data_IF_570543107405
#
_entry.id   IF_570543107405
#
_cell.length_a   1.000
_cell.length_b   1.000
_cell.length_c   1.000
_cell.angle_alpha   90.00
_cell.angle_beta   90.00
_cell.angle_gamma   90.00
#
_symmetry.space_group_name_H-M   'P 1'
#
loop_
_entity.id
_entity.type
_entity.pdbx_description
1 polymer ?
#
# COMPACT_ATOMS: atom_id res chain seq x y z
N UNK A 1 37.59 -6.98 -60.10
CA UNK A 1 38.83 -6.43 -60.06
C UNK A 1 38.80 -5.15 -58.56
N UNK A 2 39.46 -5.28 -57.55
CA UNK A 2 41.05 -4.44 -57.54
C UNK A 2 40.52 -2.66 -57.12
N UNK A 3 41.51 -2.62 -56.03
CA UNK A 3 42.22 -2.79 -54.83
C UNK A 3 42.12 -2.23 -53.34
N UNK A 4 42.60 -2.86 -52.63
CA UNK A 4 42.71 -2.02 -51.34
C UNK A 4 43.96 -0.90 -51.47
N UNK A 5 44.08 0.15 -50.43
CA UNK A 5 45.06 -0.13 -49.44
C UNK A 5 43.81 -0.08 -48.30
N UNK A 6 45.08 0.03 -46.88
CA UNK A 6 45.83 -1.22 -46.29
C UNK A 6 46.92 -0.44 -45.05
N UNK A 7 46.98 -1.07 -44.31
CA UNK A 7 48.26 -1.09 -42.74
C UNK A 7 48.14 0.31 -42.31
N UNK A 8 48.45 0.61 -40.50
CA UNK A 8 48.76 -0.79 -39.66
C UNK A 8 48.43 -0.27 -38.15
N UNK A 9 48.67 -1.40 -37.48
CA UNK A 9 48.66 -1.52 -35.98
C UNK A 9 50.27 -1.41 -35.33
N UNK A 10 50.52 -0.45 -34.69
CA UNK A 10 51.28 -1.79 -33.78
C UNK A 10 51.05 -1.63 -32.17
N UNK A 11 51.70 -3.14 -31.68
CA UNK A 11 50.95 -3.16 -30.34
C UNK A 11 52.51 -3.38 -29.01
N UNK A 12 52.40 -3.20 -27.85
CA UNK A 12 53.52 -3.64 -26.88
C UNK A 12 52.59 -4.82 -26.05
N UNK A 13 53.63 -5.69 -25.68
CA UNK A 13 53.10 -6.61 -24.79
C UNK A 13 54.07 -7.06 -24.06
N UNK A 14 53.46 -7.30 -22.33
CA UNK A 14 54.45 -7.34 -20.91
C UNK A 14 54.98 -9.00 -21.32
N UNK A 15 56.06 -8.73 -20.35
CA UNK A 15 56.09 -10.19 -19.42
C UNK A 15 56.54 -10.23 -18.36
N UNK A 16 56.44 -11.22 -17.35
CA UNK A 16 55.99 -11.85 -16.16
C UNK A 16 57.65 -12.12 -15.80
N UNK A 17 58.34 -12.67 -14.75
CA UNK A 17 57.69 -12.96 -13.07
C UNK A 17 59.05 -12.68 -11.93
N UNK A 18 58.87 -13.03 -10.80
CA UNK A 18 59.68 -14.15 -10.18
C UNK A 18 60.51 -12.94 -8.62
N UNK A 19 60.51 -13.38 -7.55
CA UNK A 19 61.23 -13.95 -6.03
C UNK A 19 60.84 -13.97 -5.25
N UNK A 20 60.23 -14.70 -4.02
CA UNK A 20 60.90 -15.57 -3.47
C UNK A 20 61.42 -14.81 -1.75
N UNK A 21 61.26 -15.47 -0.77
CA UNK A 21 61.72 -15.61 0.80
C UNK A 21 61.00 -14.81 1.60
N UNK A 22 60.77 -15.91 2.28
CA UNK A 22 61.01 -16.73 3.61
C UNK A 22 61.03 -16.13 4.86
N UNK A 23 60.32 -16.27 5.70
CA UNK A 23 60.97 -16.29 7.19
C UNK A 23 59.96 -16.95 8.31
N UNK A 24 59.93 -17.92 9.61
CA UNK A 24 59.04 -18.35 9.75
C UNK A 24 59.47 -18.24 11.36
N UNK A 25 58.86 -18.14 12.23
CA UNK A 25 58.71 -17.93 13.92
C UNK A 25 58.34 -18.22 14.98
N UNK A 26 57.90 -19.26 15.23
CA UNK A 26 57.41 -19.72 16.41
C UNK A 26 56.97 -19.26 17.72
N UNK A 27 55.93 -19.14 18.54
CA UNK A 27 55.18 -19.64 19.47
C UNK A 27 56.07 -18.83 20.86
N UNK A 28 55.35 -18.23 21.91
CA UNK A 28 55.32 -18.73 23.43
C UNK A 28 54.11 -18.38 23.91
N UNK A 29 53.65 -18.54 25.19
CA UNK A 29 52.63 -18.46 26.27
C UNK A 29 53.08 -17.75 27.15
N UNK A 30 52.30 -17.65 27.99
CA UNK A 30 52.06 -16.90 29.60
C UNK A 30 51.74 -15.46 29.51
N UNK A 31 50.75 -14.25 30.31
CA UNK A 31 50.20 -14.73 31.96
C UNK A 31 51.05 -13.69 33.22
N UNK A 32 50.20 -13.07 33.44
CA UNK A 32 49.95 -12.88 34.84
C UNK A 32 51.28 -11.51 35.07
N UNK A 33 50.27 -10.36 35.73
CA UNK A 33 50.02 -9.78 37.09
C UNK A 33 51.13 -8.30 37.70
N UNK A 34 50.29 -7.95 38.07
CA UNK A 34 50.62 -7.14 39.45
C UNK A 34 52.24 -6.25 38.98
N UNK A 35 51.82 -4.82 39.32
CA UNK A 35 51.86 -4.59 41.77
C UNK A 35 50.53 -3.43 41.85
N UNK A 36 49.84 -3.18 42.52
CA UNK A 36 49.55 -2.45 43.60
C UNK A 36 49.72 -1.12 43.77
N UNK A 37 48.97 -0.55 44.97
CA UNK A 37 48.43 -1.07 45.99
C UNK A 37 47.64 0.29 46.77
N UNK A 38 46.16 -0.58 47.17
CA UNK A 38 45.99 -0.54 49.05
C UNK A 38 46.29 0.54 49.30
N UNK A 39 44.95 0.73 50.84
CA UNK A 39 44.51 -0.02 51.90
C UNK A 39 43.81 0.79 52.31
N UNK A 40 42.67 -0.15 53.26
CA UNK A 40 41.89 0.33 54.49
C UNK A 40 41.04 1.61 55.14
N UNK A 41 40.12 1.99 55.59
CA UNK A 41 39.56 0.92 56.91
C UNK A 41 38.12 0.90 57.42
N UNK A 42 37.57 -0.20 57.65
CA UNK A 42 36.02 -0.05 58.03
C UNK A 42 35.46 1.00 59.49
N UNK A 43 34.54 0.78 60.02
CA UNK A 43 33.25 1.22 59.98
C UNK A 43 32.40 1.70 61.68
N UNK A 44 31.71 2.42 61.87
CA UNK A 44 30.79 2.41 62.76
C UNK A 44 29.51 3.76 62.44
N UNK A 45 28.56 3.53 63.08
CA UNK A 45 26.84 4.68 62.78
C UNK A 45 26.92 5.40 64.11
N UNK A 46 26.53 5.94 64.92
CA UNK A 46 24.67 6.03 64.12
C UNK A 46 24.02 7.18 64.33
N UNK A 47 23.00 7.57 64.11
CA UNK A 47 21.25 8.37 64.37
C UNK A 47 22.09 10.03 64.52
N UNK A 48 21.01 11.04 63.78
CA UNK A 48 19.23 11.01 63.43
C UNK A 48 19.43 12.79 63.43
N UNK A 49 18.07 13.26 62.85
CA UNK A 49 17.04 12.70 62.08
C UNK A 49 16.88 13.35 60.76
N UNK A 50 15.95 13.68 60.14
CA UNK A 50 13.88 13.61 60.40
C UNK A 50 13.39 13.57 58.68
N UNK A 51 12.13 13.19 58.89
CA UNK A 51 11.46 12.88 57.92
C UNK A 51 10.90 13.74 57.77
N UNK A 52 9.25 13.90 56.75
CA UNK A 52 8.54 12.66 56.25
C UNK A 52 7.93 13.66 55.02
N UNK A 53 7.55 13.02 53.36
CA UNK A 53 6.96 11.33 53.07
C UNK A 53 6.13 11.55 51.78
N UNK A 54 6.32 10.69 50.95
CA UNK A 54 5.15 10.41 50.30
C UNK A 54 5.20 8.76 49.97
N UNK A 55 3.97 8.34 50.12
CA UNK A 55 3.34 7.02 49.71
C UNK A 55 2.66 6.49 48.80
N UNK A 56 2.85 5.27 48.31
CA UNK A 56 1.75 4.42 47.10
C UNK A 56 0.63 3.56 47.65
N UNK A 57 0.21 2.80 46.77
CA UNK A 57 -0.14 1.39 47.14
C UNK A 57 -1.24 0.79 48.24
N UNK A 58 -1.84 0.06 47.40
CA UNK A 58 -2.80 -1.31 47.53
C UNK A 58 -3.03 -1.57 49.13
N UNK A 59 -4.04 -2.02 49.44
CA UNK A 59 -4.93 -3.72 49.50
C UNK A 59 -5.42 -3.85 50.58
N UNK A 60 -6.31 -5.05 50.60
CA UNK A 60 -6.80 -5.71 51.73
C UNK A 60 -7.87 -5.27 52.14
N UNK A 61 -9.75 -5.81 51.89
CA UNK A 61 -10.13 -7.27 52.30
C UNK A 61 -10.93 -7.44 53.81
N UNK A 62 -11.69 -7.41 54.10
CA UNK A 62 -12.71 -7.88 55.06
C UNK A 62 -14.14 -7.33 54.87
N UNK A 63 -15.69 -8.01 55.54
CA UNK A 63 -15.94 -9.28 55.29
C UNK A 63 -17.75 -9.35 55.59
N UNK A 64 -17.80 -10.75 54.85
CA UNK A 64 -18.87 -11.30 55.52
C UNK A 64 -20.28 -10.92 55.55
N UNK A 65 -21.56 -11.09 55.03
CA UNK A 65 -22.49 -11.59 55.32
C UNK A 65 -23.24 -11.85 53.95
N UNK A 66 -24.21 -13.61 53.84
CA UNK A 66 -24.86 -14.09 54.44
C UNK A 66 -26.56 -13.38 54.81
N UNK A 67 -27.70 -14.02 53.97
CA UNK A 67 -27.70 -16.03 53.60
C UNK A 67 -28.86 -16.45 53.23
N UNK A 68 -28.81 -17.63 52.76
CA UNK A 68 -29.56 -18.53 52.46
C UNK A 68 -30.87 -18.34 51.49
N UNK A 69 -30.67 -19.24 50.45
CA UNK A 69 -31.34 -20.69 50.17
C UNK A 69 -33.03 -20.06 49.85
N UNK A 70 -33.47 -20.80 48.79
CA UNK A 70 -34.40 -21.97 48.85
C UNK A 70 -34.13 -23.04 47.46
N UNK A 71 -35.06 -23.69 47.72
CA UNK A 71 -35.04 -25.58 47.09
C UNK A 71 -35.65 -25.60 46.44
N UNK A 72 -35.86 -26.34 45.15
CA UNK A 72 -36.84 -27.22 44.51
C UNK A 72 -36.91 -28.16 43.39
N UNK A 73 -36.67 -29.58 42.90
CA UNK A 73 -36.44 -30.16 41.76
C UNK A 73 -37.73 -31.25 41.60
N UNK A 74 -37.37 -31.14 40.40
CA UNK A 74 -37.91 -32.53 39.47
C UNK A 74 -37.57 -33.15 38.26
N UNK A 75 -36.94 -34.71 37.68
CA UNK A 75 -36.80 -35.62 37.08
C UNK A 75 -37.92 -36.18 36.50
N UNK A 76 -37.85 -37.04 35.81
CA UNK A 76 -37.83 -37.01 34.28
C UNK A 76 -39.15 -37.17 33.67
N UNK A 77 -38.12 -37.20 32.23
CA UNK A 77 -39.15 -37.99 30.78
C UNK A 77 -38.09 -38.01 29.17
N UNK A 78 -38.06 -39.04 29.13
CA UNK A 78 -37.07 -39.06 27.80
C UNK A 78 -37.88 -39.91 26.51
N UNK A 79 -37.63 -39.99 25.48
CA UNK A 79 -37.83 -40.62 24.13
C UNK A 79 -36.70 -41.00 23.04
N UNK A 80 -36.04 -41.75 22.89
CA UNK A 80 -35.36 -42.47 21.85
C UNK A 80 -35.35 -41.99 20.40
N UNK A 81 -33.87 -41.30 19.73
CA UNK A 81 -33.53 -42.06 18.45
C UNK A 81 -34.45 -41.95 17.07
N UNK A 82 -33.77 -40.83 16.07
CA UNK A 82 -33.06 -41.55 15.17
C UNK A 82 -31.78 -40.82 14.91
N UNK A 83 -30.67 -40.86 14.55
CA UNK A 83 -29.63 -40.26 14.14
C UNK A 83 -28.96 -39.85 12.17
N UNK A 84 -29.20 -38.98 11.84
CA UNK A 84 -29.01 -38.41 10.45
C UNK A 84 -27.22 -37.85 10.77
N UNK A 85 -26.63 -38.51 9.52
CA UNK A 85 -25.03 -37.68 10.10
C UNK A 85 -25.00 -36.29 9.59
N UNK A 86 -24.05 -35.44 10.84
CA UNK A 86 -23.70 -34.08 10.84
C UNK A 86 -23.20 -33.73 9.51
N UNK A 87 -22.50 -34.31 8.48
CA UNK A 87 -21.45 -33.85 7.93
C UNK A 87 -22.10 -32.87 6.73
N UNK A 88 -23.46 -33.71 6.25
CA UNK A 88 -24.18 -32.58 5.01
C UNK A 88 -24.29 -31.40 5.72
N UNK A 89 -25.15 -31.29 7.11
CA UNK A 89 -25.07 -29.93 7.62
C UNK A 89 -24.40 -29.33 7.53
N UNK A 90 -22.80 -29.60 7.94
CA UNK A 90 -21.58 -29.06 8.04
C UNK A 90 -21.40 -28.82 7.13
N UNK A 91 -21.04 -29.62 5.59
CA UNK A 91 -21.27 -28.40 4.22
C UNK A 91 -21.92 -27.68 3.53
N UNK A 92 -23.39 -27.66 4.02
CA UNK A 92 -24.30 -26.72 3.66
C UNK A 92 -24.43 -25.26 4.48
N UNK A 93 -23.93 -25.63 5.82
CA UNK A 93 -23.60 -24.42 6.95
C UNK A 93 -21.88 -23.93 6.48
N UNK A 94 -21.02 -24.10 6.21
CA UNK A 94 -20.13 -23.66 5.82
C UNK A 94 -20.04 -23.15 4.04
N UNK A 95 -21.30 -23.49 3.45
CA UNK A 95 -21.11 -22.62 2.17
C UNK A 95 -22.31 -21.44 2.81
N UNK A 96 -22.96 -21.61 4.07
CA UNK A 96 -23.64 -20.34 3.77
C UNK A 96 -22.60 -19.16 4.43
N UNK A 97 -21.54 -19.72 5.14
CA UNK A 97 -20.53 -19.26 6.10
C UNK A 97 -19.78 -18.37 4.98
N UNK A 98 -18.82 -19.20 4.16
CA UNK A 98 -18.43 -18.41 3.31
C UNK A 98 -18.97 -17.72 2.34
N UNK A 99 -19.96 -17.35 2.02
CA UNK A 99 -21.25 -16.31 1.38
C UNK A 99 -21.82 -15.27 2.67
N UNK A 100 -21.20 -15.43 3.81
CA UNK A 100 -21.42 -14.51 5.04
C UNK A 100 -19.91 -13.79 5.49
N UNK A 101 -18.59 -14.17 5.85
CA UNK A 101 -17.62 -13.87 6.09
C UNK A 101 -16.20 -13.34 5.18
N UNK A 102 -17.24 -12.65 4.30
CA UNK A 102 -16.51 -11.88 3.31
C UNK A 102 -17.02 -10.17 2.95
N UNK A 103 -17.70 -9.90 3.91
CA UNK A 103 -18.10 -8.20 3.32
C UNK A 103 -18.16 -7.47 4.51
N UNK A 104 -16.96 -7.63 5.30
CA UNK A 104 -17.73 -6.05 6.07
C UNK A 104 -16.65 -5.20 5.75
N UNK A 105 -17.55 -4.54 4.55
CA UNK A 105 -16.93 -3.61 3.67
C UNK A 105 -16.61 -2.48 4.96
N UNK A 106 -16.01 -1.50 4.71
CA UNK A 106 -15.60 -0.11 5.04
C UNK A 106 -17.10 0.72 4.46
N UNK A 107 -17.67 1.25 4.76
CA UNK A 107 -19.07 1.47 4.37
C UNK A 107 -19.12 2.65 3.19
N UNK A 108 -18.84 2.33 2.59
CA UNK A 108 -18.62 3.01 0.96
C UNK A 108 -19.59 3.62 0.49
N UNK A 109 -19.70 5.09 0.29
CA UNK A 109 -20.50 6.02 -0.58
C UNK A 109 -19.85 6.28 -1.52
N UNK A 110 -19.36 5.52 -2.70
CA UNK A 110 -18.76 5.50 -3.82
C UNK A 110 -19.64 6.30 -4.83
N UNK A 111 -20.62 6.88 -4.38
CA UNK A 111 -21.98 7.37 -4.99
C UNK A 111 -21.50 8.62 -6.38
N UNK A 112 -20.20 7.99 -7.53
CA UNK A 112 -20.59 8.60 -8.72
C UNK A 112 -21.18 7.24 -9.45
N UNK A 113 -22.74 7.96 -9.45
CA UNK A 113 -23.75 6.86 -11.12
C UNK A 113 -23.87 7.96 -11.81
N UNK A 114 -24.05 7.49 -13.32
CA UNK A 114 -23.93 8.44 -14.51
C UNK A 114 -25.28 9.46 -14.73
N UNK A 115 -26.67 8.94 -13.59
CA UNK A 115 -27.53 9.73 -13.32
C UNK A 115 -27.08 11.28 -12.49
N UNK A 116 -26.09 11.53 -12.09
CA UNK A 116 -25.19 13.03 -11.76
C UNK A 116 -24.98 13.83 -13.03
N UNK A 117 -24.63 13.24 -14.31
CA UNK A 117 -24.19 13.75 -15.08
C UNK A 117 -25.18 15.20 -15.20
N UNK A 118 -26.68 14.45 -15.54
CA UNK A 118 -27.55 15.05 -15.73
C UNK A 118 -28.00 16.00 -14.48
N UNK A 119 -27.83 16.15 -13.62
CA UNK A 119 -28.06 17.01 -12.63
C UNK A 119 -27.05 17.69 -12.26
N UNK A 120 -26.07 17.42 -12.46
CA UNK A 120 -24.45 18.64 -12.44
C UNK A 120 -24.68 19.41 -13.99
N UNK A 121 -25.25 18.78 -14.83
CA UNK A 121 -25.38 19.76 -15.99
C UNK A 121 -26.83 20.69 -15.30
N UNK A 122 -27.62 20.45 -15.09
CA UNK A 122 -29.15 21.52 -14.43
C UNK A 122 -28.24 22.19 -13.50
N UNK A 123 -27.35 21.62 -12.49
CA UNK A 123 -26.68 22.42 -11.36
C UNK A 123 -26.09 23.58 -11.85
N UNK A 124 -24.87 23.07 -13.02
CA UNK A 124 -24.20 24.47 -13.82
C UNK A 124 -24.97 25.58 -14.05
N UNK A 125 -26.07 24.71 -15.30
CA UNK A 125 -27.02 25.69 -16.01
C UNK A 125 -27.78 26.47 -14.88
N UNK A 126 -27.87 26.44 -13.82
CA UNK A 126 -28.28 27.36 -12.39
C UNK A 126 -27.69 28.45 -12.12
N UNK A 127 -26.49 27.79 -12.17
CA UNK A 127 -24.89 28.67 -11.24
C UNK A 127 -25.07 29.86 -12.43
N UNK A 128 -25.29 29.71 -13.39
CA UNK A 128 -24.76 31.04 -14.72
C UNK A 128 -25.90 32.26 -14.10
N UNK A 129 -26.90 31.65 -13.50
CA UNK A 129 -27.90 33.15 -13.00
C UNK A 129 -27.92 33.07 -11.87
N UNK A 130 -26.79 32.96 -11.17
CA UNK A 130 -26.81 33.27 -9.42
C UNK A 130 -25.74 34.35 -9.17
N UNK A 131 -25.65 35.52 -8.43
CA UNK A 131 -24.77 36.19 -8.32
C UNK A 131 -24.24 36.17 -6.53
N UNK A 132 -24.05 34.98 -6.30
CA UNK A 132 -23.65 34.10 -5.05
C UNK A 132 -22.30 34.32 -4.54
N UNK A 133 -21.96 34.02 -3.45
CA UNK A 133 -20.39 34.22 -2.92
C UNK A 133 -19.44 33.57 -3.26
N UNK A 134 -18.92 34.17 -4.04
CA UNK A 134 -17.56 33.36 -5.21
C UNK A 134 -16.71 32.69 -4.37
N UNK A 135 -16.66 31.22 -4.45
CA UNK A 135 -15.78 30.35 -3.99
C UNK A 135 -14.63 30.95 -3.48
N UNK A 136 -13.82 30.43 -2.49
CA UNK A 136 -12.72 31.22 -2.04
C UNK A 136 -11.55 31.13 -2.82
N UNK A 137 -10.67 31.84 -3.64
CA UNK A 137 -9.92 31.72 -4.36
C UNK A 137 -8.34 31.84 -3.89
N UNK A 138 -7.47 30.79 -3.77
CA UNK A 138 -6.23 31.15 -3.02
C UNK A 138 -5.19 31.73 -3.81
N UNK A 139 -4.36 32.99 -2.94
CA UNK A 139 -3.63 33.34 -3.23
C UNK A 139 -2.34 33.15 -3.09
N UNK A 140 -2.15 32.03 -3.13
CA UNK A 140 -0.35 31.47 -2.23
C UNK A 140 0.84 31.22 -3.35
N UNK A 141 1.08 31.72 -3.85
CA UNK A 141 2.33 31.52 -5.06
C UNK A 141 3.34 30.47 -4.41
N UNK A 142 3.55 30.09 -3.30
CA UNK A 142 4.44 29.08 -2.77
C UNK A 142 3.74 27.76 -2.81
N UNK A 143 4.48 26.69 -2.37
CA UNK A 143 4.25 25.69 -1.99
C UNK A 143 3.77 25.35 -0.06
N UNK A 144 3.81 26.57 0.20
CA UNK A 144 3.67 26.66 2.02
C UNK A 144 3.34 28.10 2.32
N UNK A 145 2.31 28.48 2.77
CA UNK A 145 2.16 29.90 2.89
C UNK A 145 3.17 30.19 3.87
N UNK A 146 3.60 31.35 3.57
CA UNK A 146 4.83 32.17 4.43
C UNK A 146 4.26 31.53 5.60
N UNK A 147 3.40 32.36 6.11
CA UNK A 147 3.01 32.48 8.26
C UNK A 147 3.30 31.08 8.55
N UNK A 148 2.83 29.78 7.76
CA UNK A 148 3.02 28.97 7.68
C UNK A 148 4.24 27.98 8.08
N UNK A 149 5.09 28.26 7.04
CA UNK A 149 6.42 28.17 7.06
C UNK A 149 7.47 28.60 8.08
N UNK A 150 7.00 30.13 8.78
CA UNK A 150 7.71 30.75 10.16
C UNK A 150 7.05 30.18 10.91
N UNK A 151 6.05 29.39 11.19
CA UNK A 151 5.61 28.91 12.26
C UNK A 151 5.88 27.68 13.22
N UNK A 152 6.41 27.10 11.50
CA UNK A 152 7.19 25.27 11.61
C UNK A 152 8.22 25.66 12.00
N UNK A 153 8.84 26.66 11.35
CA UNK A 153 10.18 27.19 11.99
C UNK A 153 10.50 27.01 13.55
N UNK A 154 9.81 28.36 13.95
CA UNK A 154 9.47 28.39 15.54
C UNK A 154 9.06 27.38 16.31
N UNK A 155 8.16 26.51 16.03
CA UNK A 155 7.86 25.64 16.63
C UNK A 155 8.66 24.16 16.27
N UNK A 156 9.78 24.49 15.33
CA UNK A 156 10.72 23.30 15.09
C UNK A 156 9.60 21.99 14.87
N UNK A 157 9.02 21.92 13.33
CA UNK A 157 7.96 21.08 13.10
C UNK A 157 8.52 20.91 11.30
N UNK A 158 9.56 21.38 11.15
CA UNK A 158 9.86 21.14 9.78
C UNK A 158 10.21 19.59 9.63
N UNK A 159 10.18 19.18 8.59
CA UNK A 159 10.66 17.82 8.04
C UNK A 159 12.15 17.84 7.35
N UNK A 160 13.30 17.02 7.55
CA UNK A 160 14.01 17.05 6.53
C UNK A 160 14.21 17.13 5.33
N UNK A 161 13.25 16.98 4.79
CA UNK A 161 13.01 17.55 3.41
C UNK A 161 12.74 18.63 3.40
N UNK A 162 12.15 19.49 3.70
CA UNK A 162 11.57 21.19 4.34
C UNK A 162 12.79 22.14 4.62
N UNK A 163 14.04 21.33 5.26
CA UNK A 163 15.35 22.29 6.03
C UNK A 163 16.04 22.60 4.30
N UNK A 164 16.51 23.86 4.79
CA UNK A 164 18.26 24.35 4.15
C UNK A 164 19.27 23.14 4.37
N UNK A 165 19.74 23.16 2.88
CA UNK A 165 20.96 21.54 3.17
C UNK A 165 22.01 22.04 4.20
N UNK A 166 22.19 20.93 4.99
CA UNK A 166 22.89 21.28 5.71
C UNK A 166 22.86 21.49 7.13
N UNK A 167 21.36 21.84 6.97
CA UNK A 167 21.06 22.26 8.30
C UNK A 167 20.01 21.29 8.98
N UNK A 168 20.13 20.35 8.82
CA UNK A 168 19.68 18.99 9.04
C UNK A 168 20.23 18.30 10.54
N UNK A 169 21.22 18.89 10.64
CA UNK A 169 21.53 18.94 12.45
C UNK A 169 21.62 20.04 13.49
N UNK A 170 21.39 21.29 13.36
CA UNK A 170 21.39 22.05 13.93
C UNK A 170 20.10 22.48 14.89
N UNK A 171 20.41 23.71 15.77
CA UNK A 171 19.62 23.36 17.31
C UNK A 171 17.99 24.17 16.66
N UNK A 172 18.50 25.02 15.78
CA UNK A 172 17.70 25.52 14.70
C UNK A 172 17.60 25.29 13.34
N UNK A 173 17.14 24.62 12.54
CA UNK A 173 17.04 24.32 11.32
C UNK A 173 16.13 25.59 10.99
N UNK A 174 16.19 25.66 9.48
CA UNK A 174 15.92 27.21 8.57
C UNK A 174 14.95 26.25 7.77
N UNK A 175 14.24 26.76 7.21
CA UNK A 175 13.31 26.52 5.93
C UNK A 175 13.45 26.82 4.59
N UNK A 176 13.71 25.90 3.87
CA UNK A 176 13.61 26.45 2.57
C UNK A 176 12.57 26.75 1.53
N UNK A 177 12.26 27.57 1.41
CA UNK A 177 11.18 28.41 0.55
C UNK A 177 11.00 27.61 -0.57
N UNK A 178 11.80 27.10 -1.35
CA UNK A 178 11.52 26.13 -2.48
C UNK A 178 11.59 24.53 -2.20
N UNK A 179 11.88 24.22 -1.25
CA UNK A 179 11.19 22.71 -0.12
C UNK A 179 9.94 23.18 0.74
N UNK A 180 9.84 23.69 1.46
CA UNK A 180 8.48 23.37 2.49
C UNK A 180 7.63 23.42 1.43
N UNK A 181 6.24 22.43 2.07
CA UNK A 181 5.02 22.36 1.47
C UNK A 181 4.31 22.28 2.47
N UNK A 182 2.99 22.57 1.95
CA UNK A 182 1.84 22.91 2.92
C UNK A 182 1.64 21.93 4.13
N UNK A 183 1.40 21.71 5.65
CA UNK A 183 0.93 20.48 6.19
C UNK A 183 -0.15 20.30 6.30
N UNK A 184 -0.67 19.02 6.01
CA UNK A 184 -2.14 18.62 6.20
C UNK A 184 -2.55 19.18 7.97
N UNK A 185 -3.90 20.13 8.07
CA UNK A 185 -4.49 20.85 9.28
C UNK A 185 -5.56 20.14 9.19
N UNK A 186 -6.27 19.32 10.07
CA UNK A 186 -6.84 19.44 10.60
C UNK A 186 -7.87 19.97 10.64
N UNK A 187 -9.85 20.10 9.68
CA UNK A 187 -10.45 21.12 10.02
C UNK A 187 -10.56 20.94 11.85
N UNK A 188 -10.73 21.54 12.45
CA UNK A 188 -11.66 21.89 13.61
C UNK A 188 -12.87 23.33 13.53
N UNK A 189 -14.04 22.54 14.56
CA UNK A 189 -14.96 23.25 14.44
C UNK A 189 -14.82 24.56 15.09
N UNK A 190 -15.22 25.84 14.55
CA UNK A 190 -15.10 27.36 14.95
C UNK A 190 -13.65 27.61 14.59
N UNK A 191 -12.80 27.21 13.93
CA UNK A 191 -11.65 28.00 13.23
C UNK A 191 -12.54 28.70 11.71
N UNK A 192 -11.37 30.17 11.61
CA UNK A 192 -12.26 30.78 11.25
C UNK A 192 -11.90 30.42 9.37
N UNK A 193 -12.74 31.49 8.87
CA UNK A 193 -12.64 31.49 7.64
C UNK A 193 -11.39 31.65 6.82
N UNK A 194 -11.04 29.94 6.02
CA UNK A 194 -9.26 29.90 5.40
C UNK A 194 -8.96 31.39 4.92
N UNK A 195 -7.74 31.90 5.10
CA UNK A 195 -7.43 33.30 4.44
C UNK A 195 -6.85 32.39 2.88
N UNK A 196 -7.36 33.66 2.10
CA UNK A 196 -7.03 33.30 0.79
C UNK A 196 -5.54 33.02 0.22
N UNK A 197 -4.80 33.92 1.37
CA UNK A 197 -3.24 33.93 1.55
C UNK A 197 -2.62 32.40 2.01
N UNK A 198 -3.55 31.76 3.21
CA UNK A 198 -3.09 30.19 2.93
C UNK A 198 -3.65 29.54 2.31
N UNK A 199 -4.02 29.57 1.11
CA UNK A 199 -4.88 28.31 0.26
C UNK A 199 -3.81 28.39 -1.63
N UNK A 200 -3.53 27.55 -1.60
CA UNK A 200 -2.90 27.64 -3.05
C UNK A 200 -3.71 27.39 -4.14
N UNK A 201 -3.90 28.14 -5.30
CA UNK A 201 -4.08 28.46 -6.31
C UNK A 201 -4.07 26.62 -7.44
N UNK A 202 -5.14 26.32 -8.22
CA UNK A 202 -4.95 25.02 -8.85
C UNK A 202 -3.34 25.27 -9.37
N UNK A 203 -3.01 26.23 -10.22
CA UNK A 203 -1.84 26.23 -10.90
C UNK A 203 -0.36 25.56 -9.66
N UNK A 204 -0.75 26.00 -8.78
CA UNK A 204 0.63 25.94 -7.20
C UNK A 204 0.24 24.50 -6.60
N UNK A 205 -0.76 24.15 -6.91
CA UNK A 205 -1.36 22.83 -6.18
C UNK A 205 -0.32 21.82 -7.52
N UNK A 206 -0.81 21.89 -8.62
CA UNK A 206 -0.23 21.03 -9.56
C UNK A 206 0.98 20.90 -9.67
N UNK A 207 1.88 22.22 -9.17
CA UNK A 207 3.20 22.57 -9.43
C UNK A 207 3.63 21.25 -7.54
N UNK A 208 2.71 21.81 -7.13
CA UNK A 208 3.14 20.98 -5.35
C UNK A 208 3.22 19.61 -5.64
N UNK A 209 2.34 18.87 -6.52
CA UNK A 209 2.45 17.61 -6.62
C UNK A 209 3.43 16.87 -7.41
N UNK A 210 3.73 17.82 -8.58
CA UNK A 210 4.84 17.45 -9.47
C UNK A 210 6.28 17.36 -8.64
N UNK A 211 5.96 18.26 -7.54
CA UNK A 211 7.49 18.51 -6.61
C UNK A 211 7.85 17.27 -5.93
N UNK A 212 6.31 17.18 -5.11
CA UNK A 212 6.34 16.16 -3.96
C UNK A 212 6.64 14.28 -5.00
N UNK A 213 6.47 14.19 -6.41
CA UNK A 213 6.54 13.15 -7.15
C UNK A 213 8.04 13.13 -7.41
N UNK A 214 8.69 14.26 -8.39
CA UNK A 214 9.82 13.88 -8.37
C UNK A 214 11.24 14.53 -7.81
N UNK A 215 11.13 15.69 -6.86
CA UNK A 215 11.77 16.10 -6.24
C UNK A 215 12.12 14.87 -4.65
N UNK A 216 10.72 14.47 -4.48
CA UNK A 216 10.66 13.83 -3.17
C UNK A 216 10.56 11.85 -3.82
N UNK A 217 9.63 11.95 -4.27
CA UNK A 217 8.83 10.37 -4.35
C UNK A 217 9.81 9.65 -5.17
N UNK A 218 10.38 10.01 -6.01
CA UNK A 218 11.14 9.52 -7.39
C UNK A 218 12.99 10.11 -6.66
N UNK A 219 12.97 10.39 -5.28
CA UNK A 219 14.23 10.86 -4.96
C UNK A 219 15.00 9.13 -4.50
N UNK A 220 15.99 8.67 -5.57
CA UNK A 220 16.93 7.55 -5.48
C UNK A 220 18.00 8.18 -3.72
N UNK A 221 18.17 8.91 -3.71
CA UNK A 221 18.98 9.53 -2.52
C UNK A 221 18.06 9.85 -1.08
N UNK A 222 16.55 10.06 -1.23
CA UNK A 222 15.88 9.70 -0.38
C UNK A 222 15.33 8.37 0.36
N UNK A 223 15.94 7.96 0.98
CA UNK A 223 15.68 6.47 2.15
C UNK A 223 15.41 7.06 3.53
N UNK A 224 14.53 6.11 4.12
CA UNK A 224 14.01 5.05 3.70
C UNK A 224 12.63 5.75 2.76
N UNK A 225 11.77 4.32 1.94
CA UNK A 225 11.41 5.49 1.45
C UNK A 225 9.26 5.30 2.36
N UNK A 226 9.36 4.56 3.27
CA UNK A 226 8.18 5.04 4.12
C UNK A 226 8.35 5.85 4.82
N UNK A 227 9.06 7.00 5.29
CA UNK A 227 8.91 8.71 5.29
C UNK A 227 8.97 9.24 4.16
N UNK A 228 9.08 8.82 3.01
CA UNK A 228 9.09 9.53 1.59
C UNK A 228 7.53 9.36 1.61
N UNK A 229 7.24 7.74 1.67
CA UNK A 229 5.43 7.77 1.43
C UNK A 229 4.72 8.94 2.84
N UNK A 230 4.91 8.61 3.80
CA UNK A 230 4.57 9.62 5.09
C UNK A 230 4.44 10.87 4.93
N UNK A 231 5.80 11.46 4.19
CA UNK A 231 5.80 12.85 4.17
C UNK A 231 5.31 13.15 2.73
N UNK A 232 5.27 12.35 1.88
CA UNK A 232 4.19 13.01 0.49
C UNK A 232 2.84 12.84 0.93
N UNK A 233 2.42 11.89 1.51
CA UNK A 233 1.17 11.22 1.67
C UNK A 233 0.45 12.54 2.89
N UNK A 234 0.88 12.84 3.63
CA UNK A 234 0.33 14.18 4.38
C UNK A 234 0.43 15.33 3.75
N UNK A 235 1.11 15.83 2.81
CA UNK A 235 1.17 16.63 1.62
C UNK A 235 0.61 16.73 0.51
N UNK A 236 0.12 15.37 0.05
CA UNK A 236 -0.98 15.23 -0.84
C UNK A 236 -2.54 15.64 -0.74
N UNK A 237 -2.58 15.19 1.07
CA UNK A 237 -3.50 15.21 1.88
C UNK A 237 -3.92 16.55 1.57
N UNK A 238 -2.72 17.54 2.01
CA UNK A 238 -3.25 18.87 1.93
C UNK A 238 -3.60 19.74 0.69
N UNK A 239 -2.78 19.23 -0.18
CA UNK A 239 -3.34 19.56 -1.92
C UNK A 239 -4.73 19.22 -2.18
N UNK A 240 -5.29 18.21 -1.48
CA UNK A 240 -6.02 17.83 -1.33
C UNK A 240 -7.21 18.44 -0.20
N UNK A 241 -7.20 18.85 0.50
CA UNK A 241 -7.74 20.03 1.43
C UNK A 241 -7.97 21.42 0.70
N UNK A 242 -7.00 22.04 0.34
CA UNK A 242 -6.72 23.18 -0.42
C UNK A 242 -7.88 23.21 -1.79
N UNK A 243 -7.64 21.92 -2.57
CA UNK A 243 -8.69 21.65 -3.93
C UNK A 243 -10.31 22.05 -3.15
N UNK A 244 -10.48 21.17 -1.99
CA UNK A 244 -11.90 21.32 -1.35
C UNK A 244 -12.39 22.59 -0.89
N UNK A 245 -11.78 23.02 -0.10
CA UNK A 245 -11.69 24.52 0.30
C UNK A 245 -12.25 25.45 -0.62
N UNK A 246 -11.40 25.69 -1.93
CA UNK A 246 -11.36 26.05 -3.23
C UNK A 246 -12.70 26.04 -4.04
N UNK A 247 -13.05 24.60 -3.89
CA UNK A 247 -13.99 23.68 -4.98
C UNK A 247 -13.23 23.68 -6.45
N UNK A 248 -11.89 23.22 -6.58
CA UNK A 248 -11.27 23.21 -7.83
C UNK A 248 -12.16 22.41 -9.03
N UNK A 249 -11.87 22.43 -10.04
CA UNK A 249 -13.01 21.50 -10.89
C UNK A 249 -12.57 21.74 -12.32
N UNK A 250 -12.98 20.73 -13.33
CA UNK A 250 -12.19 21.46 -14.87
C UNK A 250 -10.80 20.40 -14.73
N UNK A 251 -10.50 20.37 -16.10
CA UNK A 251 -8.44 19.76 -16.28
C UNK A 251 -7.94 20.02 -15.22
N UNK A 252 -7.58 21.00 -14.72
CA UNK A 252 -6.54 21.45 -13.53
C UNK A 252 -7.47 20.65 -12.52
N UNK A 253 -8.16 20.29 -11.93
CA UNK A 253 -8.66 19.11 -10.69
C UNK A 253 -8.20 17.58 -11.34
N UNK A 254 -8.42 17.59 -12.65
CA UNK A 254 -7.98 16.30 -12.83
C UNK A 254 -6.59 15.74 -12.79
N UNK A 255 -5.71 17.13 -13.94
CA UNK A 255 -4.47 17.00 -13.31
C UNK A 255 -3.45 16.62 -12.53
N UNK A 256 -4.30 16.93 -11.65
CA UNK A 256 -3.77 17.03 -10.10
C UNK A 256 -3.89 15.22 -9.33
N UNK A 257 -5.34 15.31 -9.67
CA UNK A 257 -5.85 14.06 -9.25
C UNK A 257 -5.33 13.03 -9.31
N UNK A 258 -5.07 12.72 -11.13
CA UNK A 258 -4.34 12.08 -11.74
C UNK A 258 -2.74 11.37 -11.00
N UNK A 259 -2.25 12.22 -10.72
CA UNK A 259 -0.82 12.41 -10.36
C UNK A 259 -0.97 11.49 -8.81
N UNK A 260 -2.04 12.11 -8.09
CA UNK A 260 -2.41 11.71 -6.62
C UNK A 260 -2.51 10.36 -6.68
N UNK A 261 -3.47 9.69 -7.87
CA UNK A 261 -3.88 8.16 -8.17
C UNK A 261 -3.08 7.53 -8.28
N UNK A 262 -2.28 8.04 -9.21
CA UNK A 262 -0.79 7.29 -9.85
C UNK A 262 0.10 6.73 -8.37
N UNK A 263 0.35 8.11 -7.70
CA UNK A 263 1.04 7.86 -6.52
C UNK A 263 0.93 6.75 -5.40
N UNK A 264 -0.44 6.62 -5.13
CA UNK A 264 -1.18 5.97 -4.13
C UNK A 264 -1.41 4.41 -4.65
N UNK A 265 -1.52 4.57 -6.01
CA UNK A 265 -1.21 2.89 -5.97
C UNK A 265 -0.01 2.44 -6.63
N UNK A 266 1.01 3.15 -6.80
CA UNK A 266 2.29 3.08 -6.63
C UNK A 266 2.57 2.77 -5.30
N UNK A 267 2.33 3.46 -4.31
CA UNK A 267 2.79 3.64 -2.66
C UNK A 267 2.17 2.07 -2.25
N UNK A 268 1.05 1.56 -2.75
CA UNK A 268 0.00 0.37 -2.32
C UNK A 268 0.75 -0.76 -2.52
N UNK A 269 1.62 -0.91 -3.73
CA UNK A 269 2.11 -1.76 -4.02
C UNK A 269 4.04 -1.53 -3.79
N UNK A 270 4.46 -0.76 -3.71
CA UNK A 270 6.01 -0.70 -3.04
C UNK A 270 6.04 -0.59 -1.80
N UNK A 271 5.12 -0.68 -0.81
CA UNK A 271 4.93 -0.81 0.76
C UNK A 271 3.64 -2.25 0.97
N UNK A 272 3.28 -2.97 -0.06
CA UNK A 272 2.62 -4.15 0.34
C UNK A 272 3.54 -5.30 1.22
N UNK A 273 4.07 -5.15 1.55
CA UNK A 273 5.01 -6.56 2.55
C UNK A 273 5.57 -5.29 4.25
N UNK A 274 5.04 -3.73 4.16
CA UNK A 274 5.91 -3.37 4.71
C UNK A 274 5.13 -3.39 6.29
N UNK A 275 5.79 -3.39 7.72
CA UNK A 275 4.87 -3.77 8.95
C UNK A 275 3.68 -2.33 9.11
N UNK A 276 2.75 -3.16 9.45
CA UNK A 276 1.65 -1.59 9.33
C UNK A 276 1.93 -0.54 10.39
N UNK A 277 2.89 -0.54 11.21
CA UNK A 277 3.40 0.90 11.93
C UNK A 277 4.21 1.54 11.29
N UNK A 278 4.54 1.26 10.15
CA UNK A 278 5.25 2.01 9.12
C UNK A 278 4.30 2.34 7.67
N UNK A 279 3.16 1.58 7.40
CA UNK A 279 2.21 1.23 6.37
C UNK A 279 1.02 1.11 6.40
N UNK A 280 -0.04 1.68 6.63
CA UNK A 280 -1.58 1.37 6.78
C UNK A 280 -2.01 1.36 5.40
N UNK A 281 -2.25 -0.31 5.00
CA UNK A 281 -3.42 -0.26 3.47
C UNK A 281 -4.32 0.68 3.16
N UNK A 282 -4.95 0.31 4.77
CA UNK A 282 -6.45 1.05 4.35
C UNK A 282 -6.70 2.72 4.63
N UNK A 283 -5.63 3.11 5.16
CA UNK A 283 -5.73 4.49 4.98
C UNK A 283 -5.14 4.92 3.73
N UNK A 284 -4.29 4.03 2.81
CA UNK A 284 -4.23 4.52 1.44
C UNK A 284 -5.08 3.70 0.99
N UNK A 285 -6.00 3.34 0.92
CA UNK A 285 -7.00 2.56 0.11
C UNK A 285 -7.90 3.59 0.25
N UNK A 286 -8.54 4.22 1.19
CA UNK A 286 -9.26 5.25 1.40
C UNK A 286 -9.05 6.58 0.50
N UNK A 287 -7.78 6.84 1.02
CA UNK A 287 -7.32 7.85 0.22
C UNK A 287 -7.21 8.13 -1.57
N UNK A 288 -6.83 6.65 -1.79
CA UNK A 288 -7.12 6.49 -3.09
C UNK A 288 -8.13 6.61 -3.92
N UNK A 289 -9.41 5.58 -2.87
CA UNK A 289 -10.76 5.13 -3.48
C UNK A 289 -11.65 6.67 -3.96
N UNK A 290 -11.26 7.72 -2.35
CA UNK A 290 -11.84 8.70 -2.94
C UNK A 290 -11.14 9.76 -3.96
N UNK A 291 -9.78 9.86 -3.99
CA UNK A 291 -9.09 10.56 -5.55
C UNK A 291 -9.81 10.01 -6.32
N UNK A 292 -10.19 8.50 -6.61
CA UNK A 292 -10.54 7.68 -7.74
C UNK A 292 -11.90 8.10 -8.19
N UNK A 293 -12.59 8.41 -7.38
CA UNK A 293 -14.54 8.41 -7.57
C UNK A 293 -14.24 10.36 -7.74
N UNK A 294 -13.72 10.93 -6.78
CA UNK A 294 -13.78 12.44 -7.49
C UNK A 294 -13.37 12.67 -9.13
N UNK A 295 -11.92 11.92 -9.51
CA UNK A 295 -11.37 12.06 -10.95
C UNK A 295 -12.40 11.50 -11.63
N UNK A 296 -13.01 10.45 -11.76
CA UNK A 296 -14.10 9.84 -12.46
C UNK A 296 -15.38 10.71 -12.64
N UNK A 297 -15.61 11.67 -11.65
CA UNK A 297 -16.59 12.54 -11.22
C UNK A 297 -16.16 13.79 -11.76
N UNK A 298 -14.70 14.36 -12.44
CA UNK A 298 -14.69 15.40 -13.75
C UNK A 298 -14.54 14.82 -14.98
N UNK A 299 -14.55 13.39 -15.65
CA UNK A 299 -14.52 12.71 -16.69
C UNK A 299 -15.94 12.62 -16.79
N UNK A 300 -17.02 12.80 -16.33
CA UNK A 300 -18.46 12.98 -16.49
C UNK A 300 -18.68 14.04 -17.53
N UNK A 301 -17.59 15.49 -17.67
CA UNK A 301 -17.90 16.81 -18.42
C UNK A 301 -16.62 16.75 -19.40
N UNK A 302 -16.41 17.59 -20.25
CA UNK A 302 -15.56 17.67 -21.33
C UNK A 302 -14.82 16.05 -21.98
N UNK A 303 -13.80 16.51 -22.64
CA UNK A 303 -12.35 15.56 -22.90
C UNK A 303 -11.72 15.79 -21.95
N UNK A 304 -10.76 14.47 -21.83
CA UNK A 304 -9.74 13.96 -21.25
C UNK A 304 -9.09 12.92 -21.47
N UNK A 305 -7.52 13.07 -21.82
CA UNK A 305 -6.55 12.69 -22.64
C UNK A 305 -6.10 11.41 -21.97
N UNK A 306 -6.36 11.60 -20.55
CA UNK A 306 -5.52 9.88 -19.79
C UNK A 306 -7.26 9.02 -19.13
N UNK A 307 -8.35 9.54 -19.32
CA UNK A 307 -9.85 8.80 -18.55
C UNK A 307 -9.96 7.69 -18.84
N UNK A 308 -9.06 6.96 -20.23
CA UNK A 308 -9.45 5.64 -20.43
C UNK A 308 -7.87 4.78 -19.54
N UNK A 309 -7.05 5.49 -18.90
CA UNK A 309 -6.24 4.75 -18.12
C UNK A 309 -6.96 4.56 -17.11
N UNK A 310 -7.53 5.81 -15.99
CA UNK A 310 -8.27 5.61 -14.56
C UNK A 310 -8.84 5.08 -14.87
N UNK A 311 -10.15 4.82 -15.76
CA UNK A 311 -11.18 4.14 -15.63
C UNK A 311 -10.71 2.53 -15.93
N UNK A 312 -9.91 1.78 -16.75
CA UNK A 312 -9.14 0.93 -16.37
C UNK A 312 -9.04 0.37 -15.19
N UNK A 313 -7.84 0.99 -14.32
CA UNK A 313 -7.10 1.61 -13.33
C UNK A 313 -8.06 1.08 -12.53
N UNK A 314 -9.15 1.85 -12.18
CA UNK A 314 -10.58 1.70 -11.03
C UNK A 314 -10.92 0.23 -11.17
N UNK A 315 -11.05 0.03 -12.39
CA UNK A 315 -12.07 -1.60 -12.70
C UNK A 315 -11.07 -2.56 -12.15
N UNK A 316 -9.80 -2.83 -12.30
CA UNK A 316 -9.00 -3.31 -11.77
C UNK A 316 -8.50 -3.45 -10.20
N UNK A 317 -8.32 -2.28 -10.06
CA UNK A 317 -8.40 -2.18 -8.20
C UNK A 317 -9.73 -2.56 -7.65
N UNK A 318 -11.09 -2.29 -7.89
CA UNK A 318 -11.94 -3.00 -7.56
C UNK A 318 -12.80 -3.79 -8.25
N UNK A 319 -11.73 -4.67 -8.58
CA UNK A 319 -12.08 -6.71 -9.56
C UNK A 319 -12.78 -6.96 -8.95
N UNK A 320 -13.79 -7.64 -9.44
CA UNK A 320 -15.55 -8.11 -9.04
C UNK A 320 -16.21 -7.36 -8.53
N UNK A 321 -16.63 -6.12 -8.28
CA UNK A 321 -17.18 -5.04 -7.54
C UNK A 321 -18.27 -4.64 -8.91
N UNK A 322 -19.31 -5.34 -8.52
CA UNK A 322 -20.73 -4.90 -9.84
C UNK A 322 -21.02 -3.41 -9.68
N UNK A 323 -20.39 -2.85 -8.72
CA UNK A 323 -20.16 -1.41 -8.99
C UNK A 323 -19.64 -1.29 -9.80
N UNK A 324 -18.11 -0.89 -9.75
CA UNK A 324 -17.33 -0.96 -10.60
C UNK A 324 -17.45 -1.34 -11.91
N UNK A 325 -17.53 -2.50 -12.22
CA UNK A 325 -18.26 -3.33 -13.70
C UNK A 325 -19.44 -2.69 -14.08
N UNK A 326 -20.54 -2.33 -13.35
CA UNK A 326 -21.61 -1.63 -13.71
C UNK A 326 -21.04 0.04 -14.44
N UNK A 327 -20.45 0.78 -13.75
CA UNK A 327 -19.85 2.33 -14.43
C UNK A 327 -18.81 2.03 -15.66
N UNK A 328 -18.27 0.67 -15.41
CA UNK A 328 -17.43 0.38 -16.49
C UNK A 328 -18.19 0.33 -18.01
N UNK A 329 -19.08 -0.64 -17.84
CA UNK A 329 -19.92 -0.99 -18.85
C UNK A 329 -21.15 0.42 -19.29
N UNK A 330 -21.18 0.76 -18.68
CA UNK A 330 -22.32 2.23 -18.79
C UNK A 330 -21.18 3.63 -19.01
N UNK A 331 -19.86 3.41 -19.67
CA UNK A 331 -19.26 4.14 -20.28
C UNK A 331 -19.27 4.14 -21.80
N UNK A 332 -19.26 5.73 -22.11
CA UNK A 332 -19.36 6.02 -23.45
C UNK A 332 -18.22 4.81 -24.68
N UNK A 333 -19.13 4.67 -25.92
CA UNK A 333 -18.06 3.33 -26.51
C UNK A 333 -16.63 3.13 -27.29
N UNK A 334 -16.69 4.92 -27.00
CA UNK A 334 -14.74 5.14 -27.63
C UNK A 334 -14.09 4.80 -26.65
N UNK A 335 -14.94 5.15 -25.19
CA UNK A 335 -13.86 5.04 -23.87
C UNK A 335 -13.88 3.48 -23.44
N UNK A 336 -14.99 2.33 -23.62
CA UNK A 336 -15.16 1.37 -23.36
C UNK A 336 -14.68 0.75 -24.49
N UNK A 337 -14.05 1.05 -25.79
CA UNK A 337 -13.22 0.73 -26.60
C UNK A 337 -11.89 0.49 -26.40
N UNK A 338 -11.67 1.57 -25.68
CA UNK A 338 -10.10 1.64 -25.66
C UNK A 338 -9.37 0.54 -25.15
N UNK A 339 -7.88 -0.08 -25.70
CA UNK A 339 -7.32 -1.28 -25.45
C UNK A 339 -7.14 -1.63 -23.87
N UNK A 340 -7.12 -0.29 -22.84
CA UNK A 340 -6.56 -0.68 -21.36
C UNK A 340 -8.11 -1.21 -20.52
N UNK A 341 -9.20 -0.15 -21.10
CA UNK A 341 -10.61 -0.66 -20.79
C UNK A 341 -10.84 -1.93 -21.25
N UNK A 342 -11.09 -2.38 -22.16
CA UNK A 342 -11.23 -3.42 -22.61
C UNK A 342 -10.40 -4.28 -22.32
N UNK A 343 -9.55 -4.52 -21.43
CA UNK A 343 -7.95 -5.42 -21.17
C UNK A 343 -8.61 -5.68 -19.84
N UNK A 344 -8.78 -4.40 -18.97
CA UNK A 344 -9.79 -4.76 -17.41
C UNK A 344 -10.75 -5.06 -17.67
N UNK A 345 -11.71 -5.06 -18.44
CA UNK A 345 -13.54 -5.49 -18.70
C UNK A 345 -13.13 -7.22 -18.62
N UNK A 346 -11.98 -7.49 -19.36
CA UNK A 346 -11.59 -8.95 -19.68
C UNK A 346 -10.89 -9.52 -18.48
N UNK A 347 -10.04 -9.35 -17.39
CA UNK A 347 -10.17 -9.41 -16.36
C UNK A 347 -10.63 -9.54 -15.06
N UNK A 348 -11.61 -8.80 -15.28
CA UNK A 348 -13.08 -8.83 -14.39
C UNK A 348 -13.91 -9.55 -14.68
N UNK A 349 -14.11 -9.94 -15.85
CA UNK A 349 -14.64 -10.95 -16.14
C UNK A 349 -14.30 -12.21 -16.15
N UNK A 350 -12.42 -12.41 -16.39
CA UNK A 350 -12.30 -14.09 -15.91
C UNK A 350 -12.29 -14.37 -14.24
N UNK A 351 -12.44 -12.78 -13.26
CA UNK A 351 -12.33 -13.33 -12.27
C UNK A 351 -14.01 -13.38 -11.72
N UNK A 352 -14.65 -13.18 -11.94
CA UNK A 352 -16.35 -13.56 -12.13
C UNK A 352 -16.55 -14.69 -12.61
N UNK A 353 -16.35 -15.34 -13.52
CA UNK A 353 -16.02 -16.53 -14.27
C UNK A 353 -15.29 -17.49 -13.38
N UNK A 354 -14.91 -16.75 -12.49
CA UNK A 354 -13.68 -17.94 -11.19
C UNK A 354 -13.15 -18.88 -12.16
N UNK A 355 -12.22 -18.18 -12.91
CA UNK A 355 -11.17 -18.44 -14.15
C UNK A 355 -9.84 -17.91 -13.65
N UNK A 356 -8.65 -18.58 -12.65
CA UNK A 356 -7.93 -17.82 -12.07
C UNK A 356 -6.23 -18.10 -13.04
N UNK A 357 -7.13 -19.42 -14.04
CA UNK A 357 -5.47 -19.09 -15.33
C UNK A 357 -5.80 -18.66 -16.04
N UNK A 358 -7.12 -17.82 -16.44
CA UNK A 358 -7.83 -17.25 -17.30
C UNK A 358 -6.96 -15.26 -16.85
N UNK A 359 -7.33 -15.14 -15.88
CA UNK A 359 -7.23 -13.91 -15.04
C UNK A 359 -5.43 -14.09 -15.32
N UNK A 360 -4.90 -15.00 -14.59
CA UNK A 360 -3.14 -14.92 -14.61
C UNK A 360 -2.76 -14.98 -15.69
N UNK A 361 -2.97 -15.27 -16.86
CA UNK A 361 -2.64 -15.44 -17.96
C UNK A 361 -3.14 -13.97 -19.01
N UNK A 362 -4.30 -12.97 -18.31
CA UNK A 362 -4.72 -12.03 -18.90
C UNK A 362 -4.06 -10.85 -18.08
N UNK A 363 -3.35 -11.51 -16.83
CA UNK A 363 -3.08 -10.28 -15.82
C UNK A 363 -1.11 -10.01 -16.48
N UNK A 364 -0.45 -10.74 -17.28
CA UNK A 364 0.72 -10.76 -17.99
C UNK A 364 0.46 -9.84 -18.87
N UNK A 365 -0.48 -9.39 -19.39
CA UNK A 365 -0.47 -8.31 -20.42
C UNK A 365 -1.24 -6.71 -20.16
N UNK A 366 -0.98 -6.35 -18.91
CA UNK A 366 -0.98 -5.33 -18.30
C UNK A 366 0.35 -4.15 -18.15
N UNK A 367 0.08 -3.50 -18.11
CA UNK A 367 0.64 -2.67 -18.71
C UNK A 367 1.17 -2.50 -16.85
N UNK A 368 2.47 -2.29 -16.19
CA UNK A 368 2.98 -1.99 -14.64
C UNK A 368 1.93 -1.25 -13.83
N UNK A 369 1.41 0.27 -14.19
CA UNK A 369 0.52 0.92 -13.11
C UNK A 369 -1.30 -0.11 -12.90
N UNK A 370 -1.62 -0.69 -14.12
CA UNK A 370 -2.59 -1.48 -14.15
C UNK A 370 -2.35 -2.71 -13.07
N UNK A 371 -0.81 -3.25 -13.48
CA UNK A 371 -0.81 -4.20 -12.82
C UNK A 371 -0.56 -3.71 -10.71
N UNK A 372 0.32 -2.67 -10.48
CA UNK A 372 0.02 -2.63 -9.00
C UNK A 372 -1.61 -2.09 -8.87
N UNK A 373 -2.43 -1.90 -9.91
CA UNK A 373 -3.91 -1.82 -9.53
C UNK A 373 -4.65 -3.20 -9.12
N UNK A 374 -4.26 -4.66 -9.98
CA UNK A 374 -4.05 -5.63 -9.67
C UNK A 374 -3.53 -6.47 -8.92
N UNK A 375 -2.75 -6.19 -7.87
CA UNK A 375 -1.72 -6.97 -6.82
C UNK A 375 -2.66 -7.31 -5.83
N UNK A 376 -3.20 -6.76 -5.45
CA UNK A 376 -4.32 -6.57 -4.30
C UNK A 376 -5.16 -8.47 -4.37
N UNK A 377 -5.41 -8.62 -5.71
CA UNK A 377 -6.31 -9.72 -6.04
C UNK A 377 -6.03 -10.89 -6.57
N UNK A 378 -3.92 -10.72 -6.56
CA UNK A 378 -3.01 -11.80 -6.94
C UNK A 378 -3.25 -13.12 -6.08
N UNK A 379 -2.88 -13.18 -5.20
CA UNK A 379 -2.71 -13.91 -4.04
C UNK A 379 -3.95 -14.51 -3.57
N UNK A 380 -5.36 -13.81 -3.15
CA UNK A 380 -6.33 -14.78 -3.45
C UNK A 380 -6.68 -15.43 -4.97
N UNK A 381 -6.53 -14.94 -6.05
CA UNK A 381 -6.61 -15.44 -7.04
C UNK A 381 -5.32 -17.16 -7.25
N UNK A 382 -4.07 -17.03 -6.92
CA UNK A 382 -3.59 -17.65 -6.29
C UNK A 382 -3.89 -18.96 -5.71
N UNK A 383 -4.35 -18.93 -4.34
CA UNK A 383 -5.45 -19.49 -3.64
C UNK A 383 -6.32 -20.37 -3.88
N UNK A 384 -6.96 -19.35 -4.66
CA UNK A 384 -8.31 -19.88 -5.41
C UNK A 384 -8.02 -21.62 -6.86
N UNK A 385 -6.91 -20.91 -7.38
CA UNK A 385 -6.38 -21.83 -8.02
C UNK A 385 -5.84 -22.65 -7.61
N UNK A 386 -5.23 -22.84 -6.59
CA UNK A 386 -4.91 -24.09 -5.85
C UNK A 386 -5.98 -24.71 -4.99
N UNK A 387 -6.99 -24.38 -4.66
CA UNK A 387 -7.90 -25.01 -4.26
C UNK A 387 -8.97 -25.98 -5.44
N UNK A 388 -8.65 -25.17 -6.58
CA UNK A 388 -10.02 -25.72 -7.36
C UNK A 388 -8.29 -27.33 -8.06
N UNK A 389 -7.10 -26.68 -8.16
CA UNK A 389 -6.74 -28.29 -8.20
C UNK A 389 -6.25 -29.28 -7.31
N UNK A 390 -6.75 -28.90 -6.10
CA UNK A 390 -7.01 -29.90 -5.13
C UNK A 390 -7.82 -30.75 -5.10
N UNK A 391 -8.83 -30.25 -5.43
CA UNK A 391 -10.18 -30.59 -5.55
C UNK A 391 -9.97 -31.76 -6.92
N UNK A 392 -9.65 -30.91 -8.25
CA UNK A 392 -9.32 -31.46 -9.39
C UNK A 392 -8.76 -32.32 -10.22
N UNK A 393 -7.93 -32.43 -9.07
CA UNK A 393 -6.71 -33.16 -9.48
C UNK A 393 -6.34 -34.33 -7.96
N UNK A 394 -7.28 -34.39 -7.25
CA UNK A 394 -7.32 -35.13 -5.74
C UNK A 394 -7.38 -36.66 -5.99
N UNK A 395 -6.08 -37.19 -6.54
CA UNK A 395 -5.27 -38.67 -6.68
C UNK A 395 -4.01 -39.09 -5.94
N UNK A 396 -4.39 -40.13 -5.64
CA UNK A 396 -2.87 -40.50 -4.83
C UNK A 396 -1.71 -41.24 -5.86
N UNK A 397 -1.96 -41.07 -7.40
CA UNK A 397 -1.08 -41.17 -8.19
C UNK A 397 -1.10 -40.05 -8.77
N UNK A 398 -1.65 -38.89 -8.78
CA UNK A 398 -1.10 -37.53 -9.02
C UNK A 398 -0.37 -36.97 -9.13
N UNK A 399 0.95 -36.67 -10.07
CA UNK A 399 2.10 -36.12 -9.50
C UNK A 399 2.83 -34.67 -10.53
N UNK A 400 1.91 -33.55 -10.43
CA UNK A 400 1.98 -32.39 -11.66
C UNK A 400 3.16 -32.00 -11.30
N UNK A 401 3.66 -31.35 -12.56
CA UNK A 401 5.03 -31.00 -12.40
C UNK A 401 4.86 -29.33 -11.64
N UNK A 402 5.77 -29.16 -10.95
CA UNK A 402 5.59 -27.70 -9.98
C UNK A 402 6.42 -26.77 -10.79
N UNK A 403 7.02 -26.64 -12.04
CA UNK A 403 7.26 -25.59 -12.84
C UNK A 403 6.07 -25.58 -13.93
N UNK A 404 5.34 -26.43 -14.04
CA UNK A 404 3.94 -25.99 -14.78
C UNK A 404 3.21 -25.03 -14.18
N UNK A 405 2.66 -25.77 -12.62
CA UNK A 405 2.10 -25.12 -11.92
C UNK A 405 2.54 -23.70 -11.41
N UNK A 406 3.92 -23.51 -11.26
CA UNK A 406 4.97 -22.17 -11.55
C UNK A 406 4.18 -21.14 -12.65
N UNK A 407 4.10 -21.83 -12.89
CA UNK A 407 3.89 -20.74 -14.52
C UNK A 407 2.59 -20.61 -14.67
N UNK A 408 1.29 -21.41 -14.29
CA UNK A 408 -0.46 -20.85 -13.65
C UNK A 408 0.09 -20.03 -13.11
N UNK A 409 0.68 -20.18 -11.68
CA UNK A 409 0.31 -19.22 -10.89
C UNK A 409 1.02 -18.14 -11.11
N UNK A 410 1.81 -17.74 -12.00
CA UNK A 410 2.44 -16.39 -12.20
C UNK A 410 3.68 -16.50 -11.33
N UNK A 411 4.26 -16.85 -10.70
CA UNK A 411 5.41 -17.46 -9.41
C UNK A 411 6.68 -18.14 -10.52
N UNK A 412 7.36 -17.87 -9.22
CA UNK A 412 8.71 -18.65 -9.69
C UNK A 412 8.54 -20.08 -9.06
N UNK A 413 9.20 -20.98 -9.24
CA UNK A 413 8.95 -22.30 -8.49
C UNK A 413 9.15 -22.33 -7.45
N UNK A 414 10.29 -22.03 -6.71
CA UNK A 414 10.27 -21.98 -5.35
C UNK A 414 9.24 -20.69 -4.56
N UNK A 415 8.55 -19.92 -4.87
CA UNK A 415 7.96 -18.91 -4.91
C UNK A 415 6.31 -20.00 -4.79
N UNK A 416 6.16 -20.63 -5.79
CA UNK A 416 4.87 -21.53 -5.84
C UNK A 416 5.06 -22.98 -5.29
N UNK A 417 6.47 -23.59 -5.04
CA UNK A 417 6.25 -24.38 -3.94
C UNK A 417 6.13 -23.78 -2.44
N UNK A 418 6.50 -22.97 -2.27
CA UNK A 418 6.45 -22.19 -0.85
C UNK A 418 4.83 -22.00 -0.77
N UNK A 419 4.36 -21.15 -1.65
CA UNK A 419 2.33 -21.28 -1.28
C UNK A 419 2.02 -22.46 -1.70
N UNK A 420 1.90 -23.78 -1.74
CA UNK A 420 1.66 -24.89 -1.69
C UNK A 420 1.70 -25.82 -0.96
N UNK A 421 3.09 -25.79 -0.03
CA UNK A 421 3.14 -25.81 1.06
C UNK A 421 2.40 -25.00 2.27
N UNK A 422 2.08 -23.97 2.07
CA UNK A 422 1.41 -22.82 2.95
C UNK A 422 -0.35 -23.08 2.88
N UNK A 423 -0.59 -23.44 1.67
CA UNK A 423 -2.16 -24.00 1.82
C UNK A 423 -2.29 -25.70 2.28
N UNK A 424 -1.31 -26.42 2.50
CA UNK A 424 -1.20 -27.79 2.82
C UNK A 424 -1.27 -28.56 1.43
N UNK A 425 -0.77 -28.26 0.42
CA UNK A 425 -0.48 -28.90 -0.70
C UNK A 425 1.15 -29.44 -0.71
N UNK A 426 1.03 -30.94 -0.68
CA UNK A 426 2.32 -31.68 -0.90
C UNK A 426 3.27 -31.20 -1.84
N UNK A 427 4.58 -30.89 -1.62
CA UNK A 427 5.43 -30.90 -2.63
C UNK A 427 6.54 -31.54 -2.27
N UNK A 428 7.35 -32.06 -3.69
CA UNK A 428 8.41 -33.31 -3.81
C UNK A 428 9.09 -33.31 -4.88
N UNK A 429 10.27 -32.94 -4.58
CA UNK A 429 11.24 -32.55 -5.52
C UNK A 429 10.21 -31.79 -6.82
N UNK A 430 10.03 -32.04 -7.87
CA UNK A 430 10.22 -31.59 -9.19
C UNK A 430 8.28 -31.48 -9.53
N UNK A 431 7.75 -32.03 -8.01
CA UNK A 431 6.15 -32.46 -8.44
C UNK A 431 5.47 -31.95 -7.17
N UNK A 432 4.04 -31.86 -7.82
CA UNK A 432 3.21 -31.03 -6.48
C UNK A 432 2.30 -32.52 -6.47
N UNK A 433 1.63 -32.69 -5.15
CA UNK A 433 0.68 -33.96 -5.02
C UNK A 433 -0.68 -33.23 -4.72
N UNK A 434 -1.80 -33.31 -5.02
CA UNK A 434 -2.77 -32.84 -4.87
C UNK A 434 -3.80 -33.75 -4.34
N UNK A 435 -4.64 -32.57 -3.15
CA UNK A 435 -5.50 -33.71 -2.33
C UNK A 435 -6.61 -32.82 -1.52
N UNK A 436 -7.33 -33.09 -1.67
CA UNK A 436 -8.87 -32.46 -1.17
C UNK A 436 -8.68 -32.41 0.44
N UNK A 437 -8.45 -33.35 1.13
CA UNK A 437 -8.47 -33.51 2.40
C UNK A 437 -6.84 -32.92 2.95
N UNK A 438 -5.94 -32.75 2.05
CA UNK A 438 -5.01 -31.93 2.74
C UNK A 438 -4.66 -30.65 2.42
N UNK A 439 -5.86 -29.75 1.70
CA UNK A 439 -5.58 -28.57 1.64
C UNK A 439 -6.65 -27.15 2.62
N UNK A 440 -5.66 -26.98 3.04
CA UNK A 440 -6.25 -25.69 3.91
C UNK A 440 -6.15 -24.25 3.61
N UNK A 441 -7.00 -23.33 3.49
CA UNK A 441 -6.94 -22.19 3.91
C UNK A 441 -6.32 -21.28 4.80
N UNK A 442 -4.93 -20.67 4.50
CA UNK A 442 -4.02 -20.01 5.54
C UNK A 442 -5.13 -19.28 6.13
N UNK A 443 -4.81 -18.71 7.33
CA UNK A 443 -5.67 -17.82 8.19
C UNK A 443 -5.17 -16.64 7.79
N UNK A 444 -6.12 -15.76 7.75
CA UNK A 444 -6.12 -14.40 7.14
C UNK A 444 -5.20 -13.12 8.06
N UNK A 445 -4.00 -13.02 7.77
CA UNK A 445 -3.16 -12.10 8.11
C UNK A 445 -1.66 -12.82 8.21
N UNK A 446 -1.61 -14.24 8.08
CA UNK A 446 -0.22 -14.67 7.91
C UNK A 446 0.41 -14.58 6.56
N UNK A 447 1.44 -13.31 7.18
CA UNK A 447 2.08 -12.65 5.66
C UNK A 447 3.27 -13.90 4.61
N UNK A 448 2.37 -14.05 3.70
CA UNK A 448 2.87 -14.33 2.56
C UNK A 448 2.98 -12.87 1.59
N UNK A 449 4.14 -13.93 0.72
CA UNK A 449 4.76 -11.93 -0.11
C UNK A 449 3.67 -12.12 -0.83
N UNK A 450 3.36 -10.62 -0.50
CA UNK A 450 2.40 -9.75 -1.56
C UNK A 450 2.79 -8.84 -2.77
N UNK A 451 3.86 -9.14 -3.06
CA UNK A 451 4.74 -8.55 -4.24
C UNK A 451 4.59 -9.38 -5.26
N UNK A 452 5.20 -8.97 -6.46
CA UNK A 452 4.88 -10.20 -7.66
C UNK A 452 5.07 -10.31 -8.74
N UNK A 453 6.74 -10.19 -8.78
CA UNK A 453 8.32 -9.89 -9.58
C UNK A 453 6.97 -10.53 -11.35
N UNK A 454 6.78 -11.72 -11.49
CA UNK A 454 6.29 -12.08 -12.82
C UNK A 454 5.41 -11.01 -13.51
N UNK A 455 4.77 -10.54 -12.41
CA UNK A 455 3.07 -9.72 -13.45
C UNK A 455 3.29 -8.30 -12.61
N UNK A 456 4.52 -7.80 -11.66
CA UNK A 456 4.51 -6.14 -11.52
C UNK A 456 6.11 -6.34 -12.13
N UNK A 457 6.98 -6.59 -10.84
CA UNK A 457 8.31 -5.34 -10.68
C UNK A 457 8.71 -6.12 -12.02
N UNK A 458 8.93 -6.88 -12.72
CA UNK A 458 9.54 -7.10 -13.90
C UNK A 458 8.85 -6.14 -15.39
N UNK A 459 8.19 -5.79 -14.95
CA UNK A 459 7.31 -4.69 -16.06
C UNK A 459 7.87 -3.38 -15.53
N UNK A 460 8.56 -3.10 -14.82
CA UNK A 460 9.35 -1.78 -14.01
C UNK A 460 10.43 -1.56 -14.58
N UNK A 461 11.30 -2.79 -15.30
CA UNK A 461 12.54 -2.41 -16.32
C UNK A 461 12.11 -1.75 -17.59
N UNK A 462 10.99 -2.14 -18.04
CA UNK A 462 10.79 -1.33 -19.57
C UNK A 462 10.63 0.14 -19.45
N UNK A 463 10.37 0.76 -18.05
CA UNK A 463 9.63 1.67 -18.18
C UNK A 463 9.95 3.01 -16.74
N UNK A 464 10.97 3.92 -17.31
CA UNK A 464 11.04 4.56 -16.22
C UNK A 464 9.90 5.43 -14.92
N UNK A 465 10.07 5.25 -13.92
CA UNK A 465 9.42 5.31 -12.75
C UNK A 465 8.61 6.90 -12.91
N UNK A 466 9.43 7.71 -13.44
CA UNK A 466 8.70 9.37 -14.15
C UNK A 466 7.55 9.13 -14.93
N UNK A 467 8.07 8.36 -16.08
CA UNK A 467 6.78 8.51 -17.29
C UNK A 467 5.66 7.29 -16.26
N UNK A 468 5.69 6.51 -15.42
CA UNK A 468 5.29 5.19 -14.43
C UNK A 468 4.26 6.64 -13.69
N UNK A 469 4.25 7.93 -12.91
CA UNK A 469 3.93 8.82 -12.19
C UNK A 469 3.13 9.82 -12.72
N UNK A 470 4.11 10.76 -14.16
CA UNK A 470 3.41 11.51 -14.92
C UNK A 470 2.08 10.85 -15.67
N UNK A 471 2.14 9.85 -16.17
CA UNK A 471 1.55 9.46 -17.16
C UNK A 471 2.52 9.10 -18.59
N UNK A 472 2.25 8.48 -19.74
CA UNK A 472 2.56 8.38 -20.89
C UNK A 472 1.84 9.93 -21.43
N UNK A 473 2.50 10.60 -22.64
CA UNK A 473 1.93 11.53 -22.96
C UNK A 473 1.10 11.48 -24.05
#
# INVERSE_FOLDING_TARGET
>A
MSREPKNSFPVPRGPHPQSEGRGCGRKKDCLREAQKNEQRDGPTEPRSTYTVTCPERERREREAQKNEQRDGPTEPRGTCTVTCPERERREREAQKNEQRDGSTEPRSTYTVTCPERERREREAQKNEHSDGPTDPRGTCTLMCPERERREREAQKRLHRFEMMPGMEKDRWPRADPTRTVKEYSRPAAGKDATRPHDLRPPSVLLKTVCYLINAIALSPSLQPWTEVYDFVFDRLRSVRQDMIIQRVSGPECAAVLERIVRFLLYASYRLCEEPLRLYDPRINDTHLQESLSWLLSCYCVGHHPHQEEFQALSLLYNLGSTRALQHALELPEEVRAAPAVRLALSVNRAHLERNPVRLLRLARRLDFLQSCALHRHLEACRRHLLLLYSYGHSSRNCRFPLRELARLLALEDAQAASLCRACGVSVTGDRVSFSKASYVEPPPGERQSTRSYELVDRKQGDHSLALVLHGSP
#
